data_IF_749843675002
#
_entry.id   IF_749843675002
#
_cell.length_a   1.000
_cell.length_b   1.000
_cell.length_c   1.000
_cell.angle_alpha   90.00
_cell.angle_beta   90.00
_cell.angle_gamma   90.00
#
_symmetry.space_group_name_H-M   'P 1'
#
loop_
_entity.id
_entity.type
_entity.pdbx_description
1 polymer ?
#
# COMPACT_ATOMS: atom_id res chain seq x y z
N UNK A 1 0.88 5.88 -6.49
CA UNK A 1 1.36 4.47 -5.91
C UNK A 1 2.17 3.39 -6.75
N UNK A 2 2.26 2.65 -6.27
CA UNK A 2 2.97 1.88 -7.05
C UNK A 2 2.04 0.71 -6.30
N UNK A 3 1.41 0.03 -6.95
CA UNK A 3 0.07 -1.12 -6.18
C UNK A 3 0.83 -2.46 -6.74
N UNK A 4 0.74 -3.09 -5.89
CA UNK A 4 0.64 -4.84 -6.09
C UNK A 4 -0.35 -5.13 -5.81
N UNK A 5 -1.30 -6.01 -6.33
CA UNK A 5 -2.90 -6.72 -6.18
C UNK A 5 -2.43 -7.74 -5.96
N UNK A 6 -2.93 -8.25 -4.72
CA UNK A 6 -3.10 -9.77 -4.00
C UNK A 6 -4.53 -10.26 -4.29
N UNK A 7 -5.05 -11.57 -4.07
CA UNK A 7 -6.11 -12.60 -3.69
C UNK A 7 -5.62 -13.70 -3.17
N UNK A 8 -5.33 -13.27 -2.27
CA UNK A 8 -4.99 -14.66 -1.22
C UNK A 8 -5.66 -14.32 0.43
N UNK A 9 -5.91 -15.77 0.36
CA UNK A 9 -6.95 -16.07 1.73
C UNK A 9 -5.34 -15.45 2.47
N UNK A 10 -4.60 -16.18 2.78
CA UNK A 10 -3.45 -15.57 3.82
C UNK A 10 -2.50 -15.11 2.85
N UNK A 11 -1.83 -13.62 3.28
CA UNK A 11 -1.03 -12.89 2.78
C UNK A 11 -0.09 -13.13 3.72
N UNK A 12 1.33 -13.16 3.23
CA UNK A 12 2.44 -12.93 4.05
C UNK A 12 2.57 -11.48 3.43
N UNK A 13 2.25 -10.46 4.17
CA UNK A 13 2.52 -9.23 4.02
C UNK A 13 3.71 -8.45 4.09
N UNK A 14 4.75 -8.85 5.08
CA UNK A 14 6.01 -8.76 4.99
C UNK A 14 6.79 -9.04 3.36
N UNK A 15 6.13 -10.23 2.95
CA UNK A 15 7.05 -10.47 1.53
C UNK A 15 6.14 -10.00 0.41
N UNK A 16 4.84 -9.98 0.68
CA UNK A 16 4.31 -9.01 -0.22
C UNK A 16 4.63 -7.43 -0.53
N UNK A 17 5.40 -6.69 0.31
CA UNK A 17 5.82 -5.38 0.63
C UNK A 17 6.95 -5.67 -0.21
N UNK A 18 7.83 -6.71 0.49
CA UNK A 18 8.90 -6.51 -0.33
C UNK A 18 9.11 -6.63 -1.76
N UNK A 19 8.47 -7.38 -2.16
CA UNK A 19 8.12 -7.61 -3.51
C UNK A 19 7.88 -6.72 -4.19
N UNK A 20 6.78 -5.53 -3.68
CA UNK A 20 6.14 -4.47 -3.85
C UNK A 20 7.27 -3.37 -4.39
N UNK A 21 8.69 -3.70 -3.69
CA UNK A 21 9.47 -2.68 -3.17
C UNK A 21 10.47 -3.03 -4.74
N UNK A 22 11.08 -4.26 -4.68
CA UNK A 22 11.53 -4.56 -5.37
C UNK A 22 11.31 -4.31 -7.03
N UNK A 23 9.92 -5.20 -7.29
CA UNK A 23 9.07 -4.24 -8.80
C UNK A 23 9.12 -3.12 -8.76
N UNK A 24 8.95 -1.83 -7.97
CA UNK A 24 8.89 -0.46 -7.87
C UNK A 24 10.49 -0.21 -8.48
N UNK A 25 11.41 -0.96 -7.95
CA UNK A 25 12.91 -0.45 -8.13
C UNK A 25 13.09 -1.16 -9.36
N UNK A 26 13.25 -2.29 -9.99
CA UNK A 26 13.07 -2.79 -11.12
C UNK A 26 12.65 -1.82 -12.61
N UNK A 27 11.81 -1.29 -11.89
CA UNK A 27 10.49 -0.31 -13.16
C UNK A 27 10.82 0.82 -13.00
N UNK A 28 12.03 1.45 -12.25
CA UNK A 28 12.76 2.37 -11.52
C UNK A 28 11.12 3.51 -11.33
N UNK A 29 10.05 2.76 -10.73
CA UNK A 29 9.22 3.88 -10.60
C UNK A 29 9.66 4.81 -9.04
N UNK A 30 9.56 6.01 -9.24
CA UNK A 30 9.33 7.02 -8.03
C UNK A 30 8.31 7.24 -7.02
N UNK A 31 7.20 5.66 -7.29
CA UNK A 31 5.95 5.96 -6.44
C UNK A 31 6.25 4.72 -5.24
N UNK A 32 5.49 5.47 -4.39
CA UNK A 32 5.38 4.51 -2.93
C UNK A 32 4.34 3.31 -2.87
N UNK A 33 5.90 2.36 -3.15
CA UNK A 33 5.24 0.75 -3.06
C UNK A 33 4.06 0.46 -2.62
N UNK A 34 3.20 -0.35 -2.44
CA UNK A 34 1.85 -0.44 -1.75
C UNK A 34 1.24 -1.59 -2.20
N UNK A 35 0.71 -2.69 -0.92
CA UNK A 35 0.08 -3.69 -1.45
C UNK A 35 -1.27 -3.81 -1.26
N UNK A 36 -2.36 -3.90 -1.86
CA UNK A 36 -3.66 -4.00 -1.64
C UNK A 36 -4.19 -5.85 -1.82
N UNK A 37 -4.48 -6.18 -0.41
CA UNK A 37 -4.90 -7.74 -0.97
C UNK A 37 -6.56 -7.71 -0.57
N UNK A 38 -7.10 -8.37 -1.17
CA UNK A 38 -8.22 -8.43 -1.46
C UNK A 38 -9.02 -10.20 -1.14
N UNK A 39 -9.38 -10.73 -0.10
CA UNK A 39 -9.93 -12.00 -0.04
C UNK A 39 -11.28 -12.23 -0.71
N UNK A 40 -11.28 -13.42 -1.20
CA UNK A 40 -12.72 -13.86 -1.55
C UNK A 40 -13.96 -13.40 -0.89
N UNK A 41 -14.88 -13.14 -1.32
CA UNK A 41 -16.34 -12.24 -0.45
C UNK A 41 -15.94 -11.43 0.12
N UNK A 42 -15.10 -10.48 -0.16
CA UNK A 42 -14.31 -9.54 0.02
C UNK A 42 -15.14 -8.16 -0.46
N UNK A 43 -15.55 -7.20 0.26
CA UNK A 43 -16.01 -6.00 -0.50
C UNK A 43 -14.08 -5.49 -0.91
N UNK A 44 -14.44 -4.47 -1.99
CA UNK A 44 -13.22 -3.81 -2.06
C UNK A 44 -12.56 -2.80 -1.64
N UNK A 45 -13.75 -2.03 -0.82
CA UNK A 45 -13.76 -1.14 0.15
C UNK A 45 -12.86 -2.11 1.73
N UNK A 46 -13.05 -3.12 1.58
CA UNK A 46 -12.75 -3.47 2.89
C UNK A 46 -11.25 -4.17 3.10
N UNK A 47 -11.01 -4.56 1.42
CA UNK A 47 -9.27 -4.69 1.63
C UNK A 47 -8.46 -4.42 2.25
N UNK A 48 -6.85 -5.05 2.42
CA UNK A 48 -6.61 -4.60 3.25
C UNK A 48 -5.07 -3.76 2.14
N UNK A 49 -5.08 -2.66 2.91
CA UNK A 49 -3.88 -1.82 2.55
C UNK A 49 -2.69 -1.94 2.93
N UNK A 50 -1.32 -2.23 2.93
CA UNK A 50 -0.22 -2.43 3.65
C UNK A 50 1.01 -1.27 2.48
N UNK A 51 1.63 -0.47 3.41
CA UNK A 51 2.50 0.15 3.26
C UNK A 51 3.41 0.31 4.36
N UNK A 52 4.54 0.95 4.32
CA UNK A 52 5.34 1.81 5.23
C UNK A 52 5.28 1.95 5.68
N UNK A 53 5.29 2.27 7.23
CA UNK A 53 4.98 3.49 8.29
C UNK A 53 5.43 5.09 7.73
N UNK A 54 6.13 5.30 7.13
CA UNK A 54 7.30 6.80 6.76
C UNK A 54 6.67 7.33 5.75
N UNK A 55 6.36 6.47 4.60
CA UNK A 55 5.80 7.04 3.49
C UNK A 55 4.19 7.19 3.84
N UNK A 56 3.37 6.47 4.54
CA UNK A 56 2.18 6.63 5.45
C UNK A 56 1.80 7.93 5.79
N UNK A 57 3.31 8.19 6.52
CA UNK A 57 2.79 9.29 7.81
C UNK A 57 2.51 10.57 6.79
N UNK A 58 3.34 10.33 5.91
CA UNK A 58 3.65 11.70 4.91
C UNK A 58 2.39 12.07 3.99
N UNK A 59 1.35 10.81 3.62
CA UNK A 59 0.09 10.98 2.96
C UNK A 59 -0.93 11.57 3.76
N UNK A 60 -0.91 11.11 5.34
CA UNK A 60 -1.70 11.26 6.40
C UNK A 60 -1.36 12.89 6.78
N UNK A 61 -0.14 13.11 7.02
CA UNK A 61 0.15 14.76 7.52
C UNK A 61 -0.05 15.71 6.27
N UNK A 62 -0.16 15.56 5.21
CA UNK A 62 -0.15 16.03 3.91
C UNK A 62 -1.96 16.21 4.13
N UNK A 63 -2.48 14.92 4.43
CA UNK A 63 -3.82 14.97 4.42
C UNK A 63 -4.60 15.59 5.53
N UNK A 64 -4.13 15.74 6.20
CA UNK A 64 -4.46 16.64 8.02
C UNK A 64 -4.07 18.03 7.51
N UNK A 65 -3.06 18.41 6.60
CA UNK A 65 -2.99 19.99 6.29
C UNK A 65 -4.15 20.43 5.79
N UNK A 66 -4.52 19.51 4.43
CA UNK A 66 -5.22 19.71 3.64
C UNK A 66 -6.56 19.53 4.05
N UNK A 67 -7.09 19.14 5.24
CA UNK A 67 -8.52 19.67 6.22
C UNK A 67 -8.42 19.78 7.22
N UNK A 68 -7.36 21.13 7.05
CA UNK A 68 -7.06 22.43 8.59
C UNK A 68 -7.06 21.42 9.68
N UNK A 69 -6.41 20.29 9.57
CA UNK A 69 -6.02 19.80 11.19
C UNK A 69 -4.15 19.97 11.33
N UNK A 70 -4.00 20.32 12.51
CA UNK A 70 -2.56 20.63 13.24
C UNK A 70 -1.96 19.34 13.37
#
# INVERSE_FOLDING_TARGET
LFVEAKRVEKCNFKEAIRQAERNAKDTKSPETPIVINRMNNMKTTDAYCVLRLGPFLKYYNAWLRENGYK
#
